data_IF_900066168648
#
_entry.id   IF_900066168648
#
_cell.length_a   1.000
_cell.length_b   1.000
_cell.length_c   1.000
_cell.angle_alpha   90.00
_cell.angle_beta   90.00
_cell.angle_gamma   90.00
#
_symmetry.space_group_name_H-M   'P 1'
#
loop_
_entity.id
_entity.type
_entity.pdbx_description
1 polymer ?
#
# COMPACT_ATOMS: atom_id res chain seq x y z
N UNK A 1 -8.97 -50.01 -22.71
CA UNK A 1 -9.50 -48.92 -23.12
C UNK A 1 -10.56 -47.64 -22.53
N UNK A 2 -11.51 -48.55 -21.41
CA UNK A 2 -12.51 -47.55 -21.49
C UNK A 2 -12.21 -46.41 -20.43
N UNK A 3 -11.03 -46.45 -19.27
CA UNK A 3 -10.57 -45.58 -18.22
C UNK A 3 -10.32 -44.31 -18.63
N UNK A 4 -9.19 -44.33 -19.54
CA UNK A 4 -8.34 -43.36 -20.48
C UNK A 4 -9.33 -42.08 -21.09
N UNK A 5 -10.44 -42.73 -21.56
CA UNK A 5 -11.74 -41.92 -22.06
C UNK A 5 -12.63 -41.20 -20.68
N UNK A 6 -12.61 -41.87 -19.68
CA UNK A 6 -13.42 -40.72 -18.94
C UNK A 6 -12.35 -40.12 -17.63
N UNK A 7 -10.87 -40.18 -17.96
CA UNK A 7 -9.98 -39.48 -17.18
C UNK A 7 -9.87 -38.02 -18.39
N UNK A 8 -9.97 -38.66 -19.39
CA UNK A 8 -10.10 -37.39 -20.35
C UNK A 8 -11.51 -36.09 -20.77
N UNK A 9 -12.37 -37.55 -20.55
CA UNK A 9 -13.59 -36.31 -20.41
C UNK A 9 -13.76 -35.25 -19.09
N UNK A 10 -13.43 -35.83 -17.88
CA UNK A 10 -13.12 -35.22 -16.38
C UNK A 10 -12.32 -34.60 -16.57
N UNK A 11 -11.28 -34.40 -17.21
CA UNK A 11 -9.81 -33.83 -17.17
C UNK A 11 -10.54 -32.46 -18.38
N UNK A 12 -11.24 -32.68 -19.12
CA UNK A 12 -11.79 -31.76 -20.27
C UNK A 12 -13.11 -30.90 -19.52
N UNK A 13 -14.16 -31.11 -18.48
CA UNK A 13 -14.80 -30.78 -17.81
C UNK A 13 -14.17 -29.75 -16.83
N UNK A 14 -13.29 -30.28 -15.84
CA UNK A 14 -12.82 -29.35 -15.30
C UNK A 14 -11.52 -28.24 -15.84
N UNK A 15 -11.34 -28.44 -16.88
CA UNK A 15 -10.28 -27.36 -17.69
C UNK A 15 -11.39 -26.55 -18.39
N UNK A 16 -12.68 -26.76 -18.44
CA UNK A 16 -13.20 -25.49 -18.88
C UNK A 16 -14.02 -25.03 -17.90
N UNK A 17 -14.65 -25.50 -16.79
CA UNK A 17 -14.53 -24.98 -15.37
C UNK A 17 -13.68 -23.86 -14.82
N UNK A 18 -12.77 -24.25 -15.01
CA UNK A 18 -11.17 -23.33 -14.82
C UNK A 18 -11.45 -22.19 -15.36
N UNK A 19 -11.42 -22.42 -16.88
CA UNK A 19 -11.18 -21.17 -17.91
C UNK A 19 -12.32 -20.50 -17.53
N UNK A 20 -13.22 -21.21 -17.41
CA UNK A 20 -14.67 -20.30 -17.12
C UNK A 20 -14.93 -19.50 -15.67
N UNK A 21 -13.82 -19.64 -14.50
CA UNK A 21 -13.70 -18.93 -13.40
C UNK A 21 -12.81 -18.44 -13.87
N UNK A 22 -11.76 -18.53 -14.52
CA UNK A 22 -10.84 -17.41 -14.68
C UNK A 22 -11.88 -16.07 -15.46
N UNK A 23 -12.15 -16.29 -16.72
CA UNK A 23 -12.80 -15.79 -17.28
C UNK A 23 -14.22 -14.91 -16.32
N UNK A 24 -15.03 -15.24 -15.57
CA UNK A 24 -15.52 -14.90 -14.58
C UNK A 24 -14.81 -14.01 -13.29
N UNK A 25 -14.17 -14.43 -12.88
CA UNK A 25 -13.09 -13.40 -11.79
C UNK A 25 -12.10 -12.60 -12.39
N UNK A 26 -11.60 -12.73 -13.54
CA UNK A 26 -10.62 -11.67 -13.70
C UNK A 26 -11.39 -10.54 -15.23
N UNK A 27 -12.80 -10.93 -15.33
CA UNK A 27 -13.08 -10.42 -16.40
C UNK A 27 -14.71 -9.74 -16.27
N UNK A 28 -15.40 -10.70 -15.99
CA UNK A 28 -17.04 -10.08 -15.24
C UNK A 28 -16.83 -9.40 -13.90
N UNK A 29 -16.37 -9.97 -13.42
CA UNK A 29 -16.88 -9.83 -11.46
C UNK A 29 -16.14 -8.41 -11.28
N UNK A 30 -15.17 -7.78 -11.62
CA UNK A 30 -13.95 -6.95 -11.62
C UNK A 30 -15.26 -5.85 -12.07
N UNK A 31 -15.81 -5.58 -13.49
CA UNK A 31 -16.59 -4.79 -13.78
C UNK A 31 -17.95 -4.88 -13.67
N UNK A 32 -18.73 -5.83 -13.28
CA UNK A 32 -19.89 -5.76 -11.47
C UNK A 32 -19.88 -5.00 -10.37
N UNK A 33 -18.23 -4.85 -9.65
CA UNK A 33 -18.13 -4.59 -8.85
C UNK A 33 -17.43 -3.22 -8.82
N UNK A 34 -16.67 -2.65 -9.90
CA UNK A 34 -16.45 -1.32 -10.50
C UNK A 34 -17.72 -0.88 -10.88
N UNK A 35 -18.81 -0.99 -11.38
CA UNK A 35 -20.09 -0.06 -11.51
C UNK A 35 -20.91 -0.08 -10.25
N UNK A 36 -20.74 -0.97 -9.40
CA UNK A 36 -21.66 -0.82 -8.17
C UNK A 36 -21.41 0.31 -7.13
N UNK A 37 -19.27 -0.05 -6.99
CA UNK A 37 -18.95 0.46 -6.02
C UNK A 37 -18.24 2.39 -6.27
N UNK A 38 -18.43 2.52 -7.66
CA UNK A 38 -18.26 3.80 -8.55
C UNK A 38 -18.81 4.50 -7.94
N UNK A 39 -20.34 4.48 -7.34
CA UNK A 39 -21.27 5.73 -6.76
C UNK A 39 -20.55 6.02 -5.47
N UNK A 40 -19.45 5.25 -4.62
CA UNK A 40 -19.05 5.32 -3.30
C UNK A 40 -17.96 6.70 -3.53
N UNK A 41 -17.17 6.54 -4.94
CA UNK A 41 -15.99 7.79 -5.37
C UNK A 41 -16.41 9.19 -4.97
N UNK A 42 -17.74 9.29 -4.90
CA UNK A 42 -18.21 11.03 -4.82
C UNK A 42 -17.81 11.49 -3.18
N UNK A 43 -17.75 10.47 -2.68
CA UNK A 43 -17.93 10.52 -0.80
C UNK A 43 -16.58 10.83 -0.48
N UNK A 44 -15.96 10.42 -0.70
CA UNK A 44 -14.28 10.66 -0.12
C UNK A 44 -13.66 12.07 -0.68
N UNK A 45 -13.28 12.48 0.95
CA UNK A 45 -12.36 13.63 0.43
C UNK A 45 -11.22 13.53 0.33
N UNK A 46 -10.30 14.58 0.04
CA UNK A 46 -9.10 14.88 -0.42
C UNK A 46 -7.74 13.96 -0.04
N UNK A 47 -7.97 13.04 0.54
CA UNK A 47 -7.31 12.18 1.27
C UNK A 47 -7.35 10.56 1.14
N UNK A 48 -7.36 10.44 0.29
CA UNK A 48 -7.54 8.94 -0.37
C UNK A 48 -6.96 8.85 -1.81
N UNK A 49 -6.19 8.00 -1.53
CA UNK A 49 -5.76 7.51 -3.13
C UNK A 49 -6.88 6.98 -3.86
N UNK A 50 -6.94 6.90 -5.32
CA UNK A 50 -7.38 6.30 -6.41
C UNK A 50 -6.13 5.22 -6.98
N UNK A 51 -7.12 3.87 -7.70
CA UNK A 51 -6.53 3.39 -8.94
C UNK A 51 -6.57 4.23 -10.14
N UNK A 52 -6.15 3.71 -11.88
CA UNK A 52 -6.05 4.13 -12.41
C UNK A 52 -7.44 4.38 -12.82
N UNK A 53 -8.19 3.45 -12.71
CA UNK A 53 -9.53 3.84 -13.30
C UNK A 53 -10.56 4.70 -12.08
N UNK A 54 -9.87 5.41 -11.08
CA UNK A 54 -10.81 6.45 -10.35
C UNK A 54 -11.03 5.69 -9.32
N UNK A 55 -10.99 4.29 -8.88
CA UNK A 55 -11.72 4.01 -7.85
C UNK A 55 -10.69 4.29 -6.52
N UNK A 56 -11.52 4.54 -5.34
CA UNK A 56 -10.72 4.50 -4.15
C UNK A 56 -10.24 3.45 -3.81
N UNK A 57 -8.81 3.74 -3.29
CA UNK A 57 -7.86 3.07 -2.57
C UNK A 57 -7.60 3.46 -1.07
N UNK A 58 -6.64 2.82 -0.66
CA UNK A 58 -6.35 3.25 0.82
C UNK A 58 -6.43 4.74 1.21
N UNK A 59 -6.32 5.16 2.50
CA UNK A 59 -6.62 6.02 3.03
C UNK A 59 -5.58 6.88 2.99
N UNK A 60 -4.97 8.18 3.14
CA UNK A 60 -3.77 8.72 3.84
C UNK A 60 -3.95 8.77 5.18
N UNK A 61 -3.29 8.36 5.90
CA UNK A 61 -2.95 8.11 7.07
C UNK A 61 -1.89 8.39 8.31
N UNK A 62 -1.05 8.93 7.24
CA UNK A 62 0.63 9.30 7.28
C UNK A 62 1.44 10.00 6.82
N UNK A 63 2.39 10.89 7.51
CA UNK A 63 3.15 11.65 6.91
C UNK A 63 3.86 11.95 7.78
N UNK A 64 5.08 12.67 6.89
CA UNK A 64 6.28 13.02 7.21
C UNK A 64 6.77 14.21 6.89
N UNK A 65 7.47 15.14 7.42
CA UNK A 65 8.05 16.77 7.44
C UNK A 65 10.09 16.29 7.74
N UNK A 66 10.32 16.45 6.63
CA UNK A 66 11.68 16.30 6.17
C UNK A 66 12.35 15.81 4.53
N UNK A 67 13.69 16.55 4.63
CA UNK A 67 13.83 16.37 2.70
C UNK A 67 13.57 14.80 2.58
N UNK A 68 14.39 14.68 1.64
CA UNK A 68 14.23 13.11 1.48
C UNK A 68 15.01 12.13 1.37
N UNK A 69 16.35 12.33 1.74
CA UNK A 69 17.21 11.85 2.56
C UNK A 69 17.19 11.24 3.84
N UNK A 70 16.23 12.58 4.43
CA UNK A 70 15.89 12.50 5.76
C UNK A 70 14.79 11.32 6.19
N UNK A 71 13.99 11.36 4.85
CA UNK A 71 12.82 9.79 4.70
C UNK A 71 13.83 8.88 5.06
N UNK A 72 14.19 8.63 4.00
CA UNK A 72 15.21 7.26 3.08
C UNK A 72 15.89 6.78 4.39
N UNK A 73 16.98 7.89 5.40
CA UNK A 73 17.70 7.56 6.03
C UNK A 73 16.85 6.81 7.75
N UNK A 74 15.48 7.61 7.76
CA UNK A 74 14.70 7.37 8.65
C UNK A 74 14.35 6.16 8.62
N UNK A 75 13.93 5.37 7.59
CA UNK A 75 13.51 4.09 7.03
C UNK A 75 14.39 2.98 7.04
N UNK A 76 15.85 3.51 6.72
CA UNK A 76 16.76 2.38 6.77
C UNK A 76 17.05 1.79 8.02
N UNK A 77 17.26 3.24 8.78
CA UNK A 77 17.77 2.91 10.68
C UNK A 77 16.53 2.41 11.18
N UNK A 78 15.34 2.32 10.76
CA UNK A 78 13.99 1.52 11.72
C UNK A 78 14.07 0.45 11.21
N UNK A 79 15.00 -0.23 10.05
CA UNK A 79 14.97 -1.24 9.49
C UNK A 79 14.17 -2.08 8.72
N UNK A 80 13.30 -1.10 7.88
CA UNK A 80 12.66 -1.13 6.93
C UNK A 80 13.25 -0.83 5.36
N UNK A 81 12.89 -1.61 4.53
CA UNK A 81 13.74 -1.39 3.23
C UNK A 81 12.67 -1.21 2.20
N UNK A 82 13.50 -0.71 0.76
CA UNK A 82 12.67 -0.08 -0.11
C UNK A 82 11.76 -1.13 -0.80
N UNK A 83 10.26 -1.14 -1.19
CA UNK A 83 9.71 -1.61 -1.72
C UNK A 83 9.56 -1.48 -3.38
N UNK A 84 10.34 -0.50 -3.67
CA UNK A 84 9.83 -0.39 -5.62
C UNK A 84 11.48 -0.05 -5.98
N UNK A 85 11.56 0.04 -7.21
CA UNK A 85 12.99 0.01 -8.29
C UNK A 85 12.87 1.73 -7.96
N UNK A 86 11.53 2.61 -7.95
CA UNK A 86 12.44 4.18 -7.89
C UNK A 86 13.59 4.13 -6.87
N UNK A 87 12.40 4.04 -5.24
CA UNK A 87 13.14 4.06 -3.96
C UNK A 87 14.38 3.35 -4.01
N UNK A 88 14.55 2.24 -4.33
CA UNK A 88 15.86 1.65 -4.31
C UNK A 88 17.06 2.39 -5.17
N UNK A 89 16.83 2.48 -6.49
CA UNK A 89 17.62 3.34 -7.28
C UNK A 89 18.39 4.70 -6.56
N UNK A 90 17.12 5.48 -6.23
CA UNK A 90 17.28 6.82 -4.98
C UNK A 90 18.34 6.54 -3.59
N UNK A 91 17.80 5.00 -3.41
CA UNK A 91 18.43 5.11 -1.82
C UNK A 91 20.21 4.55 -2.46
N UNK A 92 20.52 3.92 -3.57
CA UNK A 92 21.70 3.30 -3.86
C UNK A 92 22.44 4.95 -4.40
N UNK A 93 21.79 5.45 -4.70
CA UNK A 93 22.28 7.32 -5.86
C UNK A 93 23.02 7.59 -4.65
N UNK A 94 21.89 7.60 -3.16
CA UNK A 94 22.55 8.39 -1.70
C UNK A 94 23.32 7.89 -1.08
N UNK A 95 23.67 6.84 -1.64
CA UNK A 95 24.84 5.59 -0.53
C UNK A 95 24.37 5.41 0.26
N UNK A 96 22.86 4.28 0.87
CA UNK A 96 22.27 3.90 1.68
C UNK A 96 22.31 2.11 1.22
N UNK A 97 22.63 1.79 2.31
CA UNK A 97 22.77 0.13 2.31
C UNK A 97 21.10 -0.51 1.78
N UNK A 98 21.15 -1.19 0.28
CA UNK A 98 19.97 -1.79 0.23
C UNK A 98 19.74 -2.91 -0.29
N UNK A 99 19.14 -4.13 0.46
CA UNK A 99 19.05 -5.34 0.03
C UNK A 99 18.14 -5.31 -1.73
N UNK A 100 19.38 -6.14 -2.60
CA UNK A 100 18.49 -6.12 -4.02
C UNK A 100 17.98 -7.72 -3.95
N UNK A 101 17.82 -8.75 -3.53
CA UNK A 101 17.02 -9.77 -3.65
C UNK A 101 16.06 -9.75 -2.82
N UNK A 102 15.26 -8.97 -3.43
CA UNK A 102 13.38 -9.12 -3.04
C UNK A 102 12.37 -9.97 -4.30
N UNK A 103 11.69 -10.45 -4.27
CA UNK A 103 10.75 -11.24 -4.57
C UNK A 103 9.60 -10.21 -5.50
N UNK A 104 9.30 -9.29 -4.81
CA UNK A 104 8.39 -8.86 -5.04
C UNK A 104 8.77 -7.22 -5.75
N UNK A 105 9.35 -7.21 -6.34
CA UNK A 105 9.93 -5.89 -6.89
C UNK A 105 9.36 -5.82 -8.88
N UNK A 106 8.72 -7.14 -9.07
CA UNK A 106 8.47 -7.32 -9.98
C UNK A 106 6.13 -7.98 -10.03
N UNK A 107 5.82 -7.70 -8.95
CA UNK A 107 4.54 -8.07 -8.60
C UNK A 107 3.33 -7.36 -9.00
N UNK A 108 2.75 -7.63 -10.24
CA UNK A 108 1.63 -6.42 -10.42
C UNK A 108 0.61 -5.92 -9.42
N UNK A 109 0.83 -4.98 -8.34
CA UNK A 109 -0.15 -4.96 -7.41
C UNK A 109 0.03 -3.31 -8.50
N UNK A 110 -1.72 -3.24 -8.70
CA UNK A 110 -2.30 -1.98 -9.11
C UNK A 110 -1.84 -0.77 -8.50
N UNK A 111 -1.01 0.27 -9.13
CA UNK A 111 -0.11 1.36 -8.72
C UNK A 111 -1.71 2.10 -8.12
N UNK A 112 -1.50 2.61 -7.11
CA UNK A 112 -2.06 3.42 -6.51
C UNK A 112 -2.22 5.06 -6.85
N UNK A 113 -2.75 5.62 -6.89
CA UNK A 113 -2.42 7.20 -7.34
C UNK A 113 -2.93 8.00 -5.94
N UNK A 114 -2.01 9.27 -5.73
CA UNK A 114 -2.40 10.49 -5.15
C UNK A 114 -2.51 11.62 -5.91
N UNK A 115 -3.38 12.62 -5.83
CA UNK A 115 -3.87 13.44 -6.86
C UNK A 115 -3.24 13.28 -7.88
N UNK A 116 -3.56 12.15 -8.79
CA UNK A 116 -3.22 11.91 -10.22
C UNK A 116 -1.55 11.26 -10.31
N UNK A 117 -0.93 11.62 -9.34
CA UNK A 117 0.71 11.04 -9.08
C UNK A 117 0.54 9.67 -8.53
N UNK A 118 1.59 8.48 -9.01
CA UNK A 118 2.37 7.63 -8.48
C UNK A 118 3.54 8.15 -7.21
N UNK A 119 3.70 6.92 -6.20
CA UNK A 119 4.49 7.65 -5.59
C UNK A 119 5.79 7.39 -5.51
N UNK A 120 6.50 8.68 -5.02
CA UNK A 120 7.89 9.00 -4.76
C UNK A 120 8.80 7.73 -4.11
N UNK A 121 8.09 7.50 -2.87
CA UNK A 121 9.01 6.45 -2.06
C UNK A 121 7.96 5.86 -1.90
N UNK A 122 8.79 4.67 -1.69
CA UNK A 122 7.71 2.94 -1.05
C UNK A 122 8.60 2.42 0.06
N UNK A 123 8.06 1.69 1.23
CA UNK A 123 8.66 0.88 2.02
C UNK A 123 8.12 -0.65 2.34
N UNK A 124 8.58 -1.08 3.29
CA UNK A 124 8.41 -2.47 3.47
C UNK A 124 9.08 -3.23 4.43
N UNK A 125 8.45 -3.71 5.27
CA UNK A 125 8.73 -4.28 6.55
C UNK A 125 8.38 -5.65 6.66
N UNK A 126 9.24 -6.60 6.43
CA UNK A 126 8.73 -8.05 6.59
C UNK A 126 8.12 -8.76 7.91
N UNK A 127 7.47 -9.80 8.05
CA UNK A 127 6.92 -10.40 9.36
C UNK A 127 7.27 -11.38 9.19
N UNK A 128 7.85 -12.06 10.21
CA UNK A 128 8.49 -13.30 10.01
C UNK A 128 9.67 -13.70 8.72
N UNK A 129 8.80 -15.05 8.56
CA UNK A 129 10.20 -15.65 7.40
C UNK A 129 9.68 -15.53 5.58
N UNK A 130 8.21 -15.61 5.60
CA UNK A 130 7.42 -15.58 4.37
C UNK A 130 7.34 -14.01 4.07
N UNK A 131 6.85 -13.75 2.65
CA UNK A 131 6.68 -12.81 1.85
C UNK A 131 5.02 -12.30 2.07
N UNK A 132 4.48 -13.41 2.60
CA UNK A 132 2.90 -13.24 2.77
C UNK A 132 2.55 -12.05 3.49
N UNK A 133 3.16 -11.97 4.57
CA UNK A 133 2.85 -11.16 5.43
C UNK A 133 3.89 -9.85 5.45
N UNK A 134 3.36 -8.15 5.37
CA UNK A 134 4.34 -7.22 5.54
C UNK A 134 3.72 -5.91 5.85
N UNK A 135 4.27 -5.47 6.72
CA UNK A 135 3.96 -3.53 6.65
C UNK A 135 4.64 -3.09 5.26
N UNK A 136 3.41 -2.26 5.21
CA UNK A 136 3.82 -1.37 3.84
C UNK A 136 3.40 0.13 3.83
N UNK A 137 4.34 0.92 3.35
CA UNK A 137 3.77 2.51 3.37
C UNK A 137 4.85 2.78 1.92
N UNK A 138 3.66 3.95 1.67
CA UNK A 138 3.79 4.41 0.35
C UNK A 138 3.93 5.86 0.67
N UNK A 139 4.38 6.99 0.16
CA UNK A 139 4.84 8.39 0.47
C UNK A 139 4.98 8.69 -1.32
N UNK A 140 3.86 10.25 -1.27
CA UNK A 140 4.19 11.32 -2.15
C UNK A 140 4.99 12.77 -1.60
N UNK A 141 5.63 13.45 -2.18
CA UNK A 141 6.14 14.41 -2.04
C UNK A 141 5.12 15.52 -2.44
N UNK A 142 4.63 16.18 -1.24
CA UNK A 142 3.14 17.19 -1.77
C UNK A 142 4.15 18.60 -2.36
N UNK A 143 3.32 19.20 -2.93
CA UNK A 143 4.06 21.00 -3.33
C UNK A 143 3.82 21.99 -2.11
N UNK A 144 3.48 21.41 -0.95
CA UNK A 144 3.33 22.25 0.40
C UNK A 144 4.69 21.83 1.18
N UNK A 145 5.20 23.02 2.14
CA UNK A 145 5.72 22.81 2.80
C UNK A 145 5.71 22.78 4.12
N UNK A 146 6.63 21.86 5.42
CA UNK A 146 5.86 22.58 6.77
C UNK A 146 6.46 23.69 6.94
N UNK A 147 5.67 23.82 8.79
CA UNK A 147 6.02 25.00 9.00
C UNK A 147 7.58 25.79 9.07
N UNK A 148 8.48 24.77 9.11
CA UNK A 148 9.83 24.92 9.42
C UNK A 148 10.62 24.64 7.51
N UNK A 149 9.68 24.88 6.95
CA UNK A 149 10.17 25.42 5.53
C UNK A 149 10.07 23.76 4.49
N UNK A 150 10.51 22.70 5.37
CA UNK A 150 10.87 21.12 4.91
C UNK A 150 9.80 20.97 3.77
N UNK A 151 9.91 19.78 3.30
CA UNK A 151 8.55 19.02 2.36
C UNK A 151 8.15 18.66 3.37
N UNK A 152 6.74 18.21 3.01
CA UNK A 152 5.80 17.54 3.39
C UNK A 152 5.57 16.43 2.31
N UNK A 153 5.25 15.27 3.18
CA UNK A 153 5.53 13.93 2.73
C UNK A 153 3.47 13.49 2.57
N UNK A 154 3.29 13.08 2.60
CA UNK A 154 1.67 12.74 2.48
C UNK A 154 1.84 10.72 2.34
N UNK A 155 1.16 9.97 3.09
CA UNK A 155 1.36 8.07 2.65
C UNK A 155 0.29 7.98 2.98
N UNK A 156 0.46 6.69 2.66
CA UNK A 156 -0.97 5.47 2.76
C UNK A 156 -0.12 4.24 3.71
N UNK A 157 -0.16 3.87 4.47
CA UNK A 157 0.31 2.76 5.36
C UNK A 157 -0.49 1.52 5.86
N UNK A 158 -0.48 0.42 5.12
CA UNK A 158 -1.73 -0.87 5.14
C UNK A 158 -0.64 -2.03 5.42
N UNK A 159 -1.33 -2.56 6.21
CA UNK A 159 -0.41 -4.13 6.38
C UNK A 159 -0.90 -5.49 5.74
N UNK A 160 0.10 -5.64 4.44
CA UNK A 160 -0.30 -7.13 3.94
C UNK A 160 -0.48 -8.29 5.00
N UNK A 161 -1.76 -8.99 5.19
CA UNK A 161 -1.81 -10.16 5.99
C UNK A 161 -2.03 -11.56 5.06
N UNK A 162 -1.64 -11.60 4.04
CA UNK A 162 -1.54 -12.86 3.13
C UNK A 162 -1.89 -12.65 1.91
N UNK A 163 -1.98 -13.41 0.68
CA UNK A 163 -2.54 -13.79 -0.09
C UNK A 163 -3.61 -14.56 0.05
N UNK A 164 -5.40 -14.34 -0.78
CA UNK A 164 -6.23 -14.46 -0.67
C UNK A 164 -7.31 -14.75 -1.77
N UNK A 165 -8.01 -15.24 -1.67
CA UNK A 165 -9.10 -14.73 -2.75
C UNK A 165 -10.28 -13.61 -2.61
N UNK A 166 -10.32 -12.66 -3.41
CA UNK A 166 -11.01 -11.81 -2.91
C UNK A 166 -12.86 -11.96 -2.98
N UNK A 167 -13.26 -11.83 -1.89
CA UNK A 167 -15.26 -11.81 -2.01
C UNK A 167 -15.72 -11.63 -2.41
N UNK A 168 -15.05 -10.34 -3.39
CA UNK A 168 -16.05 -9.26 -4.24
C UNK A 168 -16.08 -10.15 -5.54
N UNK A 169 -14.73 -10.69 -6.23
CA UNK A 169 -14.28 -10.46 -7.33
C UNK A 169 -14.35 -12.36 -7.66
N UNK A 170 -13.54 -12.76 -6.49
CA UNK A 170 -13.21 -13.86 -7.00
C UNK A 170 -11.15 -14.59 -7.19
N UNK A 171 -10.88 -13.06 -8.01
CA UNK A 171 -9.70 -13.12 -7.87
C UNK A 171 -8.40 -13.23 -6.76
N UNK A 172 -7.30 -14.02 -7.10
CA UNK A 172 -6.07 -14.19 -6.10
C UNK A 172 -5.97 -13.22 -5.59
N UNK A 173 -5.45 -12.05 -4.81
CA UNK A 173 -5.30 -10.59 -4.33
C UNK A 173 -4.51 -10.95 -2.85
N UNK A 174 -3.58 -9.87 -2.76
CA UNK A 174 -3.15 -9.28 -1.07
C UNK A 174 -4.17 -8.67 -0.46
N UNK A 175 -4.35 -9.45 0.72
CA UNK A 175 -5.56 -8.47 1.79
C UNK A 175 -4.48 -7.92 2.48
N UNK A 176 -5.10 -6.47 2.78
CA UNK A 176 -5.03 -5.74 4.30
C UNK A 176 -5.55 -6.11 5.23
N UNK A 177 -4.97 -5.90 6.79
CA UNK A 177 -5.63 -5.78 7.70
C UNK A 177 -6.16 -4.88 7.41
N UNK A 178 -7.64 -4.84 8.53
CA UNK A 178 -8.61 -3.74 8.67
C UNK A 178 -8.12 -2.59 9.31
N UNK A 179 -7.17 -3.20 10.68
CA UNK A 179 -6.71 -1.71 11.41
C UNK A 179 -5.53 -0.79 10.87
N UNK A 180 -6.45 0.56 10.10
CA UNK A 180 -4.94 1.51 9.23
C UNK A 180 -4.29 2.25 10.42
N UNK A 181 -4.92 2.71 11.71
CA UNK A 181 -4.63 2.99 12.46
C UNK A 181 -3.40 2.50 13.49
N UNK A 182 -3.62 0.79 13.39
CA UNK A 182 -2.36 0.23 13.98
C UNK A 182 -0.90 0.47 13.18
N UNK A 183 -1.39 0.32 11.90
CA UNK A 183 -0.21 0.16 10.66
C UNK A 183 0.64 1.48 10.60
N UNK A 184 -0.39 3.02 10.57
CA UNK A 184 0.21 4.19 10.57
C UNK A 184 0.86 4.41 12.33
N UNK A 185 0.23 3.89 13.35
CA UNK A 185 1.28 4.11 14.49
C UNK A 185 2.06 3.61 14.99
N UNK A 186 2.32 2.05 14.05
CA UNK A 186 3.56 1.31 14.23
C UNK A 186 4.48 1.78 13.37
N UNK A 187 4.21 2.54 11.81
CA UNK A 187 5.16 3.64 11.06
C UNK A 187 5.71 4.45 12.13
N UNK A 188 5.18 5.30 11.97
CA UNK A 188 5.30 6.25 12.85
C UNK A 188 6.71 6.09 14.25
N UNK A 189 5.89 4.78 15.49
CA UNK A 189 6.55 4.29 16.30
C UNK A 189 8.01 3.80 16.39
N UNK A 190 7.92 3.15 14.72
CA UNK A 190 9.58 2.42 14.95
C UNK A 190 10.23 3.55 14.18
N UNK A 191 10.10 4.74 13.24
CA UNK A 191 10.70 5.91 13.37
C UNK A 191 11.15 6.60 14.33
N UNK A 192 10.29 6.69 15.81
CA UNK A 192 10.35 6.99 16.91
C UNK A 192 11.66 6.50 17.66
N UNK A 193 11.26 5.01 17.54
CA UNK A 193 12.20 4.26 18.47
C UNK A 193 13.98 3.85 17.80
N UNK A 194 13.55 4.33 16.03
CA UNK A 194 15.34 4.42 15.80
C UNK A 194 15.51 5.82 15.94
N UNK A 195 14.72 6.78 16.78
CA UNK A 195 15.13 8.13 17.16
C UNK A 195 15.40 9.16 15.61
N UNK A 196 14.38 9.08 14.81
CA UNK A 196 14.49 9.57 13.57
C UNK A 196 13.63 10.90 13.74
N UNK A 197 12.73 10.62 14.77
CA UNK A 197 11.84 11.63 14.89
C UNK A 197 11.60 12.78 15.95
N UNK A 198 11.81 14.09 15.48
CA UNK A 198 11.73 14.91 16.71
C UNK A 198 10.90 15.67 17.33
N UNK A 199 9.53 15.55 16.60
CA UNK A 199 8.45 15.47 16.97
C UNK A 199 7.12 14.74 15.92
N UNK A 200 5.75 15.20 16.76
CA UNK A 200 5.11 14.40 15.83
C UNK A 200 3.19 14.89 16.29
N UNK A 201 2.31 15.39 15.43
CA UNK A 201 1.19 16.10 15.41
C UNK A 201 0.11 15.55 14.61
N UNK A 202 -0.89 15.40 14.61
CA UNK A 202 -2.27 15.58 14.13
C UNK A 202 -2.50 16.03 12.55
N UNK A 203 -2.92 15.30 11.90
CA UNK A 203 -3.83 16.65 11.00
C UNK A 203 -5.28 15.59 10.31
N UNK A 204 -6.12 16.32 9.87
CA UNK A 204 -7.02 16.11 9.41
C UNK A 204 -7.11 15.01 8.10
N UNK A 205 -7.42 13.85 8.40
CA UNK A 205 -7.11 12.47 7.05
C UNK A 205 -8.72 12.67 6.61
N UNK A 206 -8.83 11.18 5.67
CA UNK A 206 -10.08 11.30 5.44
C UNK A 206 -11.61 11.33 6.35
N UNK A 207 -11.11 11.45 7.96
CA UNK A 207 -12.61 11.41 8.66
C UNK A 207 -12.72 9.72 9.01
N UNK A 208 -13.50 9.86 10.28
CA UNK A 208 -13.53 8.89 11.01
C UNK A 208 -14.54 7.64 10.33
N UNK A 209 -13.76 6.20 9.91
CA UNK A 209 -14.56 5.80 9.06
C UNK A 209 -14.42 4.37 10.10
N UNK A 210 -15.85 3.35 9.78
CA UNK A 210 -16.09 2.15 10.81
C UNK A 210 -16.00 0.91 9.66
N UNK A 211 -16.39 1.61 8.49
CA UNK A 211 -16.73 0.51 7.51
C UNK A 211 -16.32 0.36 5.72
N UNK A 212 -15.06 1.03 5.86
CA UNK A 212 -14.53 1.71 4.26
C UNK A 212 -13.86 0.56 3.75
N UNK A 213 -13.61 0.68 2.67
CA UNK A 213 -13.25 -0.86 1.60
C UNK A 213 -12.31 0.04 0.77
N UNK A 214 -11.20 -0.49 0.32
CA UNK A 214 -10.09 -0.33 -0.55
C UNK A 214 -10.17 -0.83 -2.29
N UNK A 215 -9.42 -0.47 -2.65
CA UNK A 215 -9.48 -0.62 -3.98
C UNK A 215 -9.26 -2.16 -4.80
N UNK A 216 -8.91 -2.90 -3.44
CA UNK A 216 -9.40 -4.69 -3.54
C UNK A 216 -10.31 -4.93 -3.28
N UNK A 217 -11.42 -4.11 -2.88
CA UNK A 217 -12.56 -4.61 -1.59
C UNK A 217 -12.41 -4.97 -0.15
N UNK A 218 -11.21 -4.77 0.32
CA UNK A 218 -10.58 -4.88 1.79
C UNK A 218 -11.50 -4.01 2.57
N UNK A 219 -12.07 -4.78 3.38
CA UNK A 219 -12.48 -4.28 4.67
C UNK A 219 -11.51 -2.89 5.45
N UNK A 220 -11.60 -1.49 5.68
CA UNK A 220 -11.07 -1.15 6.84
C UNK A 220 -11.68 -0.31 7.61
N UNK A 221 -11.17 0.36 8.89
CA UNK A 221 -11.39 1.50 9.72
C UNK A 221 -10.40 1.90 10.51
N UNK A 222 -10.78 3.49 10.78
CA UNK A 222 -9.92 4.57 11.38
C UNK A 222 -10.18 5.58 12.03
N UNK A 223 -9.78 6.32 12.73
CA UNK A 223 -10.33 7.40 13.60
C UNK A 223 -10.34 8.50 12.40
N UNK A 224 -9.81 8.45 11.47
CA UNK A 224 -9.79 9.38 10.34
C UNK A 224 -8.87 10.60 10.41
N UNK A 225 -7.94 10.13 10.80
CA UNK A 225 -6.56 11.56 11.06
C UNK A 225 -5.42 10.81 10.32
N UNK A 226 -4.59 11.91 9.99
CA UNK A 226 -3.26 11.86 9.85
C UNK A 226 -2.10 11.86 10.56
N UNK A 227 -1.21 11.11 11.19
CA UNK A 227 -0.36 11.16 12.06
C UNK A 227 0.79 11.60 10.84
N UNK A 228 1.64 12.72 11.64
CA UNK A 228 2.70 13.53 11.03
C UNK A 228 4.11 13.47 12.02
N UNK A 229 5.05 12.72 11.13
CA UNK A 229 6.39 12.51 11.99
C UNK A 229 7.18 13.71 11.57
N UNK A 230 7.90 14.65 12.46
CA UNK A 230 8.96 15.56 12.11
C UNK A 230 9.87 15.19 12.05
N UNK A 231 10.74 14.32 10.95
CA UNK A 231 12.20 13.93 10.60
C UNK A 231 13.35 14.70 11.61
N UNK A 232 14.40 13.86 11.74
CA UNK A 232 15.42 15.02 12.42
C UNK A 232 16.36 15.40 11.71
N UNK A 233 16.71 15.97 10.97
CA UNK A 233 17.11 16.68 9.74
C UNK A 233 18.66 16.25 9.90
N UNK A 234 19.71 16.10 9.31
CA UNK A 234 20.84 16.37 9.17
C UNK A 234 21.34 17.78 9.18
N UNK A 235 21.95 17.83 10.64
CA UNK A 235 23.21 18.95 10.91
C UNK A 235 24.16 18.88 9.63
N UNK A 236 24.07 20.15 9.01
CA UNK A 236 24.96 20.36 8.10
C UNK A 236 26.25 20.79 8.98
N UNK A 237 27.54 19.79 9.16
CA UNK A 237 28.23 19.79 9.78
C UNK A 237 29.59 20.78 8.45
#
# INVERSE_FOLDING_TARGET
MRQLTKTRIVGGGVAILLVAYLIVAYFFMPEIWIHRDASRVAEFGPMVTTTKQDIPGDPINVGLVGAKEDVLRAFASAGWDPADKITLRTSAEIGLSVVLDRPDLDAPVSPLLFEGRQQDLAFEKAVGKSADERHHVRFWETKKNGEDGRPVWLGSASFDRGVGFSHDTGQITHHIAPDLDAERNLVVGDLQTAGQVSSTYEIAGIGATKAGRNGGGDPYFTDGKTLIGVLIGLTKQ
#
